data_IF_626373770071
#
_entry.id   IF_626373770071
#
_cell.length_a   1.000
_cell.length_b   1.000
_cell.length_c   1.000
_cell.angle_alpha   90.00
_cell.angle_beta   90.00
_cell.angle_gamma   90.00
#
_symmetry.space_group_name_H-M   'P 1'
#
loop_
_entity.id
_entity.type
_entity.pdbx_description
1 polymer ?
#
# COMPACT_ATOMS: atom_id res chain seq x y z
N UNK A 1 -1.67 17.54 14.99
CA UNK A 1 -0.47 17.71 15.20
C UNK A 1 0.35 17.75 14.26
N UNK A 2 1.25 18.58 14.59
CA UNK A 2 2.38 18.61 13.27
C UNK A 2 3.34 17.55 13.85
N UNK A 3 3.86 16.73 13.14
CA UNK A 3 4.38 15.64 12.73
C UNK A 3 5.69 16.30 12.96
N UNK A 4 6.76 16.46 13.71
CA UNK A 4 8.09 17.32 13.78
C UNK A 4 9.28 15.85 12.68
N UNK A 5 9.02 16.27 11.81
CA UNK A 5 10.08 14.99 10.68
C UNK A 5 11.51 15.48 10.68
N UNK A 6 12.72 15.17 11.73
CA UNK A 6 14.14 15.74 11.43
C UNK A 6 14.49 14.31 11.16
N UNK A 7 15.34 14.74 10.10
CA UNK A 7 16.10 13.85 9.44
C UNK A 7 17.91 14.01 9.77
N UNK A 8 18.18 13.46 10.77
CA UNK A 8 19.59 13.51 11.16
C UNK A 8 20.24 12.55 10.73
N UNK A 9 21.14 12.70 9.49
CA UNK A 9 22.14 11.23 9.17
C UNK A 9 23.50 11.76 10.15
N UNK A 10 23.18 10.61 11.45
CA UNK A 10 24.52 10.18 11.84
C UNK A 10 25.41 9.11 11.05
N UNK A 11 26.36 9.37 10.46
CA UNK A 11 27.47 8.73 10.12
C UNK A 11 27.93 7.83 11.05
N UNK A 12 26.95 6.73 11.44
CA UNK A 12 27.79 5.34 12.12
C UNK A 12 28.50 4.49 11.14
N UNK A 13 29.40 4.04 10.87
CA UNK A 13 29.94 3.61 10.29
C UNK A 13 30.01 2.16 11.55
N UNK A 14 28.68 1.69 10.89
CA UNK A 14 28.40 0.07 11.75
C UNK A 14 29.29 -1.48 10.94
N UNK A 15 30.43 -1.60 11.35
CA UNK A 15 31.07 -2.96 11.34
C UNK A 15 30.07 -4.11 11.92
N UNK A 16 28.53 -4.68 10.85
CA UNK A 16 27.92 -5.38 11.40
C UNK A 16 29.31 -6.74 11.81
N UNK A 17 29.68 -7.48 13.21
CA UNK A 17 30.54 -8.25 13.46
C UNK A 17 29.48 -9.02 13.72
N UNK A 18 29.18 -10.26 13.99
CA UNK A 18 28.16 -11.37 14.27
C UNK A 18 26.34 -11.35 14.39
N UNK A 19 26.47 -11.95 13.72
CA UNK A 19 25.56 -13.51 12.45
C UNK A 19 24.68 -13.73 14.09
N UNK A 20 23.16 -13.64 14.13
CA UNK A 20 22.33 -14.98 14.00
C UNK A 20 20.71 -14.00 15.00
N UNK A 21 20.12 -13.79 14.51
CA UNK A 21 18.65 -14.33 14.46
C UNK A 21 17.78 -13.41 13.40
N UNK A 22 18.07 -14.03 12.73
CA UNK A 22 16.84 -14.34 11.44
C UNK A 22 16.75 -15.47 10.73
N UNK A 23 15.42 -16.08 11.10
CA UNK A 23 15.32 -17.59 10.98
C UNK A 23 14.24 -17.29 9.53
N UNK A 24 14.83 -17.27 8.52
CA UNK A 24 14.67 -17.01 6.82
C UNK A 24 13.88 -18.59 6.67
N UNK A 25 12.37 -18.52 6.64
CA UNK A 25 11.83 -19.87 6.41
C UNK A 25 12.76 -19.85 4.43
N UNK A 26 12.81 -20.96 4.33
CA UNK A 26 13.04 -20.78 2.66
C UNK A 26 11.97 -21.44 2.17
N UNK A 27 11.21 -20.34 1.48
CA UNK A 27 10.35 -20.47 0.69
C UNK A 27 10.35 -21.08 -0.76
N UNK A 28 9.71 -22.26 -1.12
CA UNK A 28 9.33 -22.84 -2.48
C UNK A 28 9.00 -21.00 -3.01
N UNK A 29 9.74 -21.61 -4.41
CA UNK A 29 8.91 -20.49 -5.68
C UNK A 29 7.83 -20.63 -6.09
N UNK A 30 6.53 -20.84 -5.94
CA UNK A 30 5.51 -21.02 -6.92
C UNK A 30 6.02 -19.00 -7.68
N UNK A 31 5.79 -19.63 -8.89
CA UNK A 31 5.98 -18.48 -10.07
C UNK A 31 4.28 -18.08 -9.91
N UNK A 32 3.49 -17.62 -9.72
CA UNK A 32 2.37 -16.70 -10.11
C UNK A 32 2.32 -15.37 -9.89
N UNK A 33 1.94 -14.57 -11.08
CA UNK A 33 1.95 -13.43 -10.69
C UNK A 33 1.69 -12.41 -9.60
N UNK A 34 2.39 -11.71 -9.09
CA UNK A 34 2.30 -11.08 -8.12
C UNK A 34 1.51 -9.80 -8.04
N UNK A 35 0.31 -10.26 -8.72
CA UNK A 35 -1.15 -9.22 -8.01
C UNK A 35 -1.22 -9.34 -6.78
N UNK A 36 -0.80 -8.39 -5.81
CA UNK A 36 -1.65 -7.88 -4.55
C UNK A 36 -3.38 -8.21 -4.25
N UNK A 37 -3.64 -9.48 -4.31
CA UNK A 37 -4.92 -9.71 -4.89
C UNK A 37 -5.67 -9.28 -3.08
N UNK A 38 -6.76 -8.52 -3.67
CA UNK A 38 -7.77 -8.17 -2.17
C UNK A 38 -7.79 -9.09 -1.21
N UNK A 39 -7.65 -8.19 0.02
CA UNK A 39 -8.64 -9.11 1.37
C UNK A 39 -9.46 -7.91 2.01
N UNK A 40 -10.42 -8.97 2.54
CA UNK A 40 -11.67 -8.56 3.03
C UNK A 40 -11.90 -9.05 4.17
N UNK A 41 -12.13 -8.84 5.06
CA UNK A 41 -12.61 -9.22 6.83
C UNK A 41 -13.50 -8.51 7.53
N UNK A 42 -14.75 -9.29 7.84
CA UNK A 42 -15.70 -8.90 8.82
C UNK A 42 -15.24 -8.60 10.21
N UNK A 43 -15.53 -7.67 10.80
CA UNK A 43 -15.27 -7.45 12.34
C UNK A 43 -17.08 -7.29 12.88
N UNK A 44 -16.82 -7.95 13.73
CA UNK A 44 -18.12 -7.99 14.51
C UNK A 44 -18.57 -8.39 15.67
N UNK A 45 -19.35 -7.66 16.68
CA UNK A 45 -19.40 -8.11 18.65
C UNK A 45 -20.16 -9.12 18.39
N UNK A 46 -19.90 -10.11 19.70
CA UNK A 46 -21.10 -10.87 20.29
C UNK A 46 -20.62 -10.70 21.83
N UNK A 47 -21.97 -10.87 22.60
CA UNK A 47 -21.82 -11.30 23.87
C UNK A 47 -21.24 -12.18 24.66
N UNK A 48 -21.23 -12.97 23.47
CA UNK A 48 -20.57 -14.79 24.30
C UNK A 48 -19.24 -14.08 23.96
N UNK A 49 -18.24 -15.01 24.55
CA UNK A 49 -17.05 -15.58 24.97
C UNK A 49 -16.52 -16.36 23.40
N UNK A 50 -15.27 -16.01 23.39
CA UNK A 50 -14.97 -16.83 21.91
C UNK A 50 -14.54 -18.05 22.19
N UNK A 51 -15.10 -19.05 22.02
CA UNK A 51 -14.10 -20.14 21.67
C UNK A 51 -13.20 -20.87 21.36
N UNK A 52 -13.14 -21.22 22.05
CA UNK A 52 -11.24 -22.00 21.81
C UNK A 52 -11.20 -22.57 20.75
N UNK A 53 -12.08 -23.26 19.57
CA UNK A 53 -12.22 -23.42 18.30
C UNK A 53 -12.50 -22.60 17.51
N UNK A 54 -12.83 -21.25 17.94
CA UNK A 54 -13.50 -20.51 16.43
C UNK A 54 -12.44 -20.20 15.80
N UNK A 55 -10.95 -20.03 16.51
CA UNK A 55 -9.64 -19.71 15.34
C UNK A 55 -9.65 -21.26 14.21
N UNK A 56 -9.38 -22.18 15.05
CA UNK A 56 -9.15 -23.45 14.29
C UNK A 56 -10.34 -23.86 12.98
N UNK A 57 -11.53 -23.15 13.37
CA UNK A 57 -12.44 -23.59 12.05
C UNK A 57 -12.39 -22.49 10.65
N UNK A 58 -11.29 -21.16 11.10
CA UNK A 58 -10.78 -20.36 10.03
C UNK A 58 -9.37 -20.76 9.64
N UNK A 59 -8.55 -21.70 10.16
CA UNK A 59 -7.38 -21.96 9.80
C UNK A 59 -7.58 -23.07 8.97
N UNK A 60 -8.46 -23.88 9.12
CA UNK A 60 -9.03 -24.96 7.93
C UNK A 60 -9.81 -24.29 6.58
N UNK A 61 -9.67 -23.41 6.21
CA UNK A 61 -9.62 -22.92 4.87
C UNK A 61 -7.82 -22.70 4.65
N UNK A 62 -7.91 -23.54 3.19
CA UNK A 62 -6.37 -22.84 2.93
C UNK A 62 -6.06 -21.77 2.24
N UNK A 63 -5.64 -21.13 3.43
CA UNK A 63 -5.04 -19.69 3.43
C UNK A 63 -3.87 -19.46 2.66
N UNK A 64 -3.21 -18.63 1.54
CA UNK A 64 -2.33 -19.02 0.92
C UNK A 64 -1.08 -18.27 1.69
N UNK A 65 0.29 -18.37 1.30
CA UNK A 65 1.35 -18.75 2.87
C UNK A 65 1.81 -17.45 2.73
N UNK A 66 1.24 -16.19 1.86
CA UNK A 66 1.46 -14.83 1.98
C UNK A 66 0.50 -14.04 2.55
N UNK A 67 -1.07 -14.11 2.75
CA UNK A 67 -1.56 -14.01 3.64
C UNK A 67 -2.14 -14.12 4.96
N UNK A 68 -0.82 -15.09 5.43
CA UNK A 68 -1.14 -15.83 6.51
C UNK A 68 -1.17 -14.49 8.03
N UNK A 69 -0.32 -13.52 7.48
CA UNK A 69 0.30 -12.87 8.58
C UNK A 69 -0.59 -11.52 8.74
N UNK A 70 -1.43 -11.70 7.53
CA UNK A 70 -2.93 -10.43 7.52
C UNK A 70 -3.67 -11.46 9.24
N UNK A 71 -4.02 -12.46 8.99
CA UNK A 71 -5.01 -13.35 9.71
C UNK A 71 -4.23 -13.60 10.83
N UNK A 72 -2.90 -13.60 11.37
CA UNK A 72 -2.29 -13.67 12.45
C UNK A 72 -2.37 -12.31 13.06
N UNK A 73 -2.07 -11.38 12.61
CA UNK A 73 -2.23 -10.02 12.95
C UNK A 73 -3.67 -9.65 14.20
N UNK A 74 -4.90 -10.26 12.89
CA UNK A 74 -6.24 -10.14 13.26
C UNK A 74 -6.19 -11.15 14.55
N UNK A 75 -6.17 -11.84 14.61
CA UNK A 75 -5.70 -13.01 16.09
C UNK A 75 -5.38 -12.27 17.06
N UNK A 76 -4.01 -12.23 16.78
CA UNK A 76 -3.26 -10.81 18.37
C UNK A 76 -4.15 -10.24 18.55
N UNK A 77 -4.62 -9.38 17.72
CA UNK A 77 -5.36 -8.06 17.77
C UNK A 77 -6.48 -8.24 18.22
N UNK A 78 -7.20 -9.13 18.12
CA UNK A 78 -8.84 -9.42 18.64
C UNK A 78 -8.62 -10.29 20.25
N UNK A 79 -8.10 -11.11 20.26
CA UNK A 79 -7.10 -11.52 21.45
C UNK A 79 -6.60 -10.48 22.69
N UNK A 80 -5.72 -9.66 22.00
CA UNK A 80 -6.08 -8.49 22.71
C UNK A 80 -6.87 -7.55 23.33
N UNK A 81 -7.66 -7.04 22.17
CA UNK A 81 -8.75 -6.55 23.27
C UNK A 81 -9.60 -7.12 23.69
N UNK A 82 -9.59 -8.33 23.29
CA UNK A 82 -10.94 -9.52 24.41
C UNK A 82 -10.48 -9.72 25.80
N UNK A 83 -9.12 -9.58 25.58
CA UNK A 83 -8.28 -9.92 26.77
C UNK A 83 -8.55 -8.55 27.92
N UNK A 84 -8.71 -7.40 27.51
CA UNK A 84 -8.82 -5.96 28.04
C UNK A 84 -10.17 -5.52 28.55
N UNK A 85 -9.93 -5.53 30.01
CA UNK A 85 -11.29 -5.22 30.36
C UNK A 85 -12.20 -3.99 30.37
N UNK A 86 -11.13 -2.97 29.80
CA UNK A 86 -11.20 -1.61 29.34
C UNK A 86 -11.74 -1.77 28.12
N UNK A 87 -11.87 -2.10 27.59
CA UNK A 87 -12.08 -2.57 26.07
C UNK A 87 -12.97 -3.35 25.70
N UNK A 88 -14.26 -3.16 24.88
CA UNK A 88 -15.44 -3.97 24.87
C UNK A 88 -15.67 -4.82 26.08
N UNK A 89 -16.19 -3.79 27.34
CA UNK A 89 -16.53 -4.91 28.37
C UNK A 89 -17.71 -5.72 27.93
N UNK A 90 -17.61 -7.15 28.93
CA UNK A 90 -19.18 -7.78 28.46
C UNK A 90 -19.72 -8.41 27.01
N UNK A 91 -18.34 -7.91 25.80
CA UNK A 91 -18.28 -8.10 24.48
C UNK A 91 -17.25 -8.78 23.99
N UNK A 92 -16.93 -9.31 23.32
CA UNK A 92 -16.15 -10.04 22.69
C UNK A 92 -16.10 -9.55 21.01
N UNK A 93 -14.88 -9.45 20.43
CA UNK A 93 -15.24 -9.06 19.27
C UNK A 93 -14.33 -10.04 18.32
N UNK A 94 -14.94 -10.35 17.09
CA UNK A 94 -14.72 -11.41 16.41
C UNK A 94 -14.51 -10.99 15.27
N UNK A 95 -14.09 -12.15 13.95
CA UNK A 95 -13.78 -11.68 12.67
C UNK A 95 -13.81 -12.60 11.93
N UNK A 96 -14.46 -12.45 10.72
CA UNK A 96 -14.73 -13.53 9.49
C UNK A 96 -14.17 -13.35 7.86
N UNK A 97 -13.82 -14.15 7.21
CA UNK A 97 -13.40 -13.81 6.16
C UNK A 97 -14.78 -13.39 5.32
N UNK A 98 -14.62 -12.31 4.18
CA UNK A 98 -15.49 -12.20 3.36
C UNK A 98 -15.31 -13.05 2.39
N UNK A 99 -16.11 -14.32 1.83
CA UNK A 99 -16.16 -15.46 0.85
C UNK A 99 -15.77 -14.57 -0.68
N UNK A 100 -14.77 -14.52 -0.96
CA UNK A 100 -14.61 -14.22 -2.42
C UNK A 100 -13.14 -13.18 -2.48
N UNK A 101 -13.16 -12.84 -1.21
CA UNK A 101 -12.00 -11.62 -0.90
C UNK A 101 -10.84 -12.69 -0.16
N UNK A 102 -9.55 -12.07 0.01
CA UNK A 102 -8.41 -13.16 -0.13
C UNK A 102 -8.42 -14.73 -0.69
N UNK A 103 -9.31 -15.12 -1.72
CA UNK A 103 -8.78 -16.41 -2.36
C UNK A 103 -9.13 -16.41 -3.99
N UNK A 104 -9.15 -15.35 -4.39
CA UNK A 104 -8.27 -15.09 -5.73
C UNK A 104 -9.71 -15.40 -6.60
N UNK A 105 -10.76 -15.77 -6.46
CA UNK A 105 -12.24 -15.56 -6.89
C UNK A 105 -12.65 -14.24 -6.95
N UNK A 106 -11.92 -13.62 -7.94
CA UNK A 106 -12.56 -12.48 -8.88
C UNK A 106 -13.91 -12.89 -9.69
N UNK A 107 -13.93 -13.99 -10.76
CA UNK A 107 -14.97 -14.43 -11.09
C UNK A 107 -16.36 -14.47 -10.20
N UNK A 108 -16.62 -14.76 -9.33
CA UNK A 108 -17.58 -15.03 -7.96
C UNK A 108 -18.49 -13.84 -7.87
N UNK A 109 -17.39 -12.71 -7.83
CA UNK A 109 -17.96 -11.20 -7.31
C UNK A 109 -18.60 -10.31 -9.04
N UNK A 110 -18.09 -10.75 -10.01
CA UNK A 110 -19.03 -10.64 -10.97
C UNK A 110 -20.31 -10.92 -11.41
N UNK A 111 -20.05 -12.67 -11.16
CA UNK A 111 -21.39 -13.26 -11.31
C UNK A 111 -22.51 -12.58 -10.39
N UNK A 112 -22.02 -12.24 -8.51
CA UNK A 112 -22.92 -11.62 -7.83
C UNK A 112 -23.37 -10.13 -8.29
N UNK A 113 -22.33 -9.84 -8.79
CA UNK A 113 -22.66 -8.08 -8.96
C UNK A 113 -23.95 -8.04 -10.11
N UNK A 114 -23.75 -8.78 -11.23
CA UNK A 114 -24.84 -9.11 -12.17
C UNK A 114 -26.29 -9.79 -11.67
N UNK A 115 -26.26 -10.46 -10.66
CA UNK A 115 -27.43 -11.02 -9.85
C UNK A 115 -27.85 -10.07 -9.26
N UNK A 116 -27.34 -9.27 -8.27
CA UNK A 116 -27.96 -8.38 -7.49
C UNK A 116 -28.35 -7.03 -8.35
N UNK A 117 -27.60 -6.94 -9.55
CA UNK A 117 -28.59 -5.55 -10.32
C UNK A 117 -29.80 -5.99 -10.72
N UNK A 118 -30.33 -7.49 -10.62
CA UNK A 118 -31.63 -7.94 -11.37
C UNK A 118 -32.58 -8.52 -10.23
N UNK A 119 -32.18 -8.30 -8.82
CA UNK A 119 -32.97 -8.79 -7.66
C UNK A 119 -33.44 -7.84 -6.72
N UNK A 120 -32.31 -6.74 -6.10
CA UNK A 120 -32.59 -6.19 -4.81
C UNK A 120 -32.91 -4.57 -5.61
N UNK A 121 -33.90 -3.91 -5.54
CA UNK A 121 -34.05 -2.84 -4.54
C UNK A 121 -33.27 -2.53 -3.41
N UNK A 122 -32.64 -1.96 -3.98
CA UNK A 122 -31.92 -0.97 -2.24
C UNK A 122 -32.81 -0.47 -1.39
N UNK A 123 -33.36 -1.10 -0.63
CA UNK A 123 -34.25 -0.97 0.25
C UNK A 123 -33.42 0.25 1.62
N UNK A 124 -34.21 1.47 1.50
CA UNK A 124 -33.80 2.29 2.08
C UNK A 124 -33.58 2.26 3.82
N UNK A 125 -34.07 1.14 4.12
CA UNK A 125 -34.34 0.85 5.75
C UNK A 125 -34.14 -0.65 5.76
N UNK A 126 -32.79 -1.25 6.60
CA UNK A 126 -33.39 -2.30 7.10
C UNK A 126 -33.49 -2.86 8.71
N UNK A 127 -34.71 -2.72 9.29
CA UNK A 127 -34.72 -2.87 10.87
C UNK A 127 -34.50 -4.23 11.14
N UNK A 128 -33.05 -4.53 10.96
CA UNK A 128 -32.70 -6.09 11.78
C UNK A 128 -32.20 -5.72 12.82
N UNK A 129 -31.49 -6.49 13.56
CA UNK A 129 -30.72 -6.23 15.18
C UNK A 129 -29.52 -5.23 14.70
N UNK A 130 -28.98 -4.27 14.79
CA UNK A 130 -28.06 -3.48 14.22
C UNK A 130 -26.68 -3.68 14.68
N UNK A 131 -26.19 -5.28 13.85
CA UNK A 131 -24.49 -5.93 14.05
C UNK A 131 -24.27 -4.62 13.30
N UNK A 132 -23.30 -3.59 14.54
CA UNK A 132 -22.32 -2.90 14.09
C UNK A 132 -20.98 -3.37 13.54
N UNK A 133 -21.36 -4.33 12.02
CA UNK A 133 -20.22 -4.77 11.73
C UNK A 133 -19.35 -3.82 10.72
N UNK A 134 -17.85 -4.02 10.63
CA UNK A 134 -17.21 -3.29 10.25
C UNK A 134 -16.28 -3.44 9.13
N UNK A 135 -16.41 -3.71 8.18
CA UNK A 135 -15.56 -4.15 6.88
C UNK A 135 -13.86 -3.95 7.45
N UNK A 136 -12.93 -4.81 7.09
CA UNK A 136 -11.69 -4.37 6.86
C UNK A 136 -10.97 -4.46 5.45
N UNK A 137 -10.46 -4.12 5.05
CA UNK A 137 -10.03 -4.21 3.71
C UNK A 137 -8.97 -3.95 3.26
N UNK A 138 -8.40 -4.49 2.14
CA UNK A 138 -6.85 -4.22 1.78
C UNK A 138 -6.19 -5.45 1.20
N UNK A 139 -4.50 -5.03 0.95
CA UNK A 139 -3.69 -4.51 1.16
C UNK A 139 -3.81 -3.37 -0.14
N UNK A 140 -4.37 -4.11 -1.00
CA UNK A 140 -4.69 -3.19 -2.14
C UNK A 140 -6.03 -1.85 -2.23
N UNK A 141 -6.10 -0.80 -2.52
CA UNK A 141 -6.86 0.36 -2.36
C UNK A 141 -7.96 -0.22 -3.60
N UNK A 142 -8.20 -0.70 -4.26
CA UNK A 142 -9.30 -1.75 -5.20
C UNK A 142 -9.61 -2.61 -4.85
N UNK A 143 -9.83 -3.21 -3.72
CA UNK A 143 -10.67 -4.04 -2.59
C UNK A 143 -11.99 -2.65 -2.03
N UNK A 144 -11.36 -1.97 -1.29
CA UNK A 144 -12.48 -0.94 -0.98
C UNK A 144 -13.83 -0.48 -1.65
N UNK A 145 -13.16 -0.03 -3.14
CA UNK A 145 -13.85 0.51 -4.40
C UNK A 145 -14.69 -0.68 -4.37
N UNK A 146 -14.66 -1.77 -4.41
CA UNK A 146 -14.97 -3.73 -4.52
C UNK A 146 -16.17 -3.72 -3.93
N UNK A 147 -15.97 -3.48 -2.81
CA UNK A 147 -16.70 -3.88 -1.24
C UNK A 147 -17.55 -2.45 -1.03
N UNK A 148 -17.50 -1.23 -1.39
CA UNK A 148 -18.26 -0.10 -1.03
C UNK A 148 -19.37 -0.01 -1.79
N UNK A 149 -19.56 -0.70 -3.14
CA UNK A 149 -20.71 -1.07 -4.06
C UNK A 149 -21.76 -2.14 -3.74
N UNK A 150 -21.44 -2.77 -2.67
CA UNK A 150 -22.31 -3.36 -1.94
C UNK A 150 -23.04 -3.12 -1.57
N UNK A 151 -22.28 -2.48 0.10
CA UNK A 151 -23.16 -2.09 1.01
C UNK A 151 -22.44 -1.05 1.94
N UNK A 152 -23.64 -0.11 2.56
CA UNK A 152 -23.02 1.06 3.18
C UNK A 152 -22.65 0.88 4.61
N UNK A 153 -21.80 -0.32 4.84
CA UNK A 153 -21.17 -0.41 6.02
C UNK A 153 -19.95 0.11 6.26
N UNK A 154 -19.29 0.64 7.20
CA UNK A 154 -18.19 1.29 7.42
C UNK A 154 -17.14 0.43 7.10
N UNK A 155 -16.11 0.96 6.29
CA UNK A 155 -15.28 -0.02 6.43
C UNK A 155 -13.89 0.78 6.25
N UNK A 156 -12.95 -0.18 7.42
CA UNK A 156 -11.23 0.58 7.57
C UNK A 156 -10.84 -0.39 6.44
N UNK A 157 -9.78 0.65 5.90
CA UNK A 157 -8.80 -0.10 5.01
C UNK A 157 -7.24 0.30 5.62
N UNK A 158 -6.74 -0.77 5.20
CA UNK A 158 -5.74 -1.60 6.55
C UNK A 158 -4.05 -1.13 5.12
N UNK A 159 -4.47 -1.18 4.47
CA UNK A 159 -3.56 -1.25 3.10
C UNK A 159 -2.21 0.09 3.59
N UNK A 160 -1.54 0.61 2.12
CA UNK A 160 -0.63 1.67 2.20
C UNK A 160 -1.92 2.70 1.98
N UNK A 161 -1.63 3.86 2.47
CA UNK A 161 -2.29 5.10 2.13
C UNK A 161 -2.69 4.91 0.80
N UNK A 162 -3.83 5.16 0.53
CA UNK A 162 -3.97 5.92 -1.01
C UNK A 162 -5.02 7.57 -1.00
N UNK A 163 -4.14 8.14 -1.82
CA UNK A 163 -5.44 9.36 -1.90
C UNK A 163 -6.51 9.68 -2.25
N UNK A 164 -6.52 8.93 -3.21
CA UNK A 164 -8.69 8.24 -3.48
C UNK A 164 -9.31 8.14 -2.53
N UNK A 165 -8.64 7.43 -1.12
CA UNK A 165 -9.57 6.71 -0.41
C UNK A 165 -9.82 8.20 1.35
N UNK A 166 -9.25 9.02 0.67
CA UNK A 166 -9.53 10.37 1.79
C UNK A 166 -10.47 11.33 0.34
N UNK A 167 -11.01 10.90 -0.66
CA UNK A 167 -12.47 11.30 -1.35
C UNK A 167 -13.36 10.71 -0.32
N UNK A 168 -13.89 12.42 0.96
CA UNK A 168 -15.12 11.86 1.57
C UNK A 168 -16.25 11.62 0.61
N UNK A 169 -16.56 12.24 -0.72
CA UNK A 169 -17.53 12.21 -1.37
C UNK A 169 -17.65 11.37 -2.03
N UNK A 170 -16.69 10.57 -2.87
CA UNK A 170 -16.76 9.18 -3.35
C UNK A 170 -16.53 8.13 -2.38
N UNK A 171 -16.07 8.51 -1.31
CA UNK A 171 -15.96 7.29 -0.34
C UNK A 171 -15.81 7.13 1.00
N UNK A 172 -17.44 7.95 1.13
CA UNK A 172 -18.17 7.98 2.72
C UNK A 172 -17.83 7.24 3.48
N UNK A 173 -17.69 5.69 3.25
CA UNK A 173 -17.82 4.57 4.66
C UNK A 173 -16.63 4.36 4.74
N UNK A 174 -15.38 4.78 3.87
CA UNK A 174 -13.82 4.08 3.88
C UNK A 174 -13.36 4.86 4.95
N UNK A 175 -12.43 4.54 5.96
CA UNK A 175 -11.63 4.88 6.36
C UNK A 175 -10.13 4.38 6.29
N UNK A 176 -9.12 5.07 5.99
CA UNK A 176 -7.98 4.46 5.90
C UNK A 176 -7.05 4.72 7.49
N UNK A 177 -6.40 2.84 7.82
CA UNK A 177 -5.43 3.36 8.85
C UNK A 177 -4.02 3.98 8.46
N UNK A 178 -3.43 3.94 7.68
CA UNK A 178 -2.27 4.71 6.98
C UNK A 178 -2.57 5.89 6.97
N UNK A 179 -1.67 7.20 7.28
CA UNK A 179 -1.64 8.24 7.28
C UNK A 179 -1.02 8.54 5.85
N UNK A 180 -1.69 9.86 5.44
CA UNK A 180 -0.63 10.09 4.20
C UNK A 180 0.98 10.24 4.86
N UNK A 181 1.69 10.48 4.38
CA UNK A 181 3.23 9.84 4.14
C UNK A 181 3.99 11.55 3.78
N UNK A 182 4.02 12.67 4.61
CA UNK A 182 4.91 13.84 4.50
C UNK A 182 6.12 14.51 4.89
N UNK A 183 6.29 12.88 5.78
CA UNK A 183 7.75 13.05 5.90
C UNK A 183 8.76 12.72 5.13
N UNK A 184 8.58 11.27 4.20
CA UNK A 184 9.48 11.52 2.81
C UNK A 184 9.91 12.15 1.77
N UNK A 185 9.00 12.90 1.48
CA UNK A 185 9.30 14.29 0.63
C UNK A 185 10.08 15.54 1.25
N UNK A 186 9.87 16.03 2.52
CA UNK A 186 11.30 16.54 3.44
C UNK A 186 12.39 15.72 3.46
N UNK A 187 12.17 14.11 3.90
CA UNK A 187 13.80 14.02 4.07
C UNK A 187 14.62 13.91 3.06
N UNK A 188 13.78 13.36 1.79
CA UNK A 188 14.43 13.62 0.39
C UNK A 188 15.11 15.23 0.01
N UNK A 189 14.14 16.13 0.34
CA UNK A 189 14.90 17.56 0.10
C UNK A 189 15.95 17.74 1.06
N UNK A 190 15.69 17.58 2.26
CA UNK A 190 16.92 17.72 3.25
C UNK A 190 17.65 16.98 3.36
N UNK A 191 18.08 15.48 2.71
CA UNK A 191 19.04 14.85 2.15
C UNK A 191 19.49 15.65 0.64
N UNK A 192 18.91 16.19 -0.40
CA UNK A 192 19.70 17.07 -1.45
C UNK A 192 20.20 18.87 -0.60
N UNK A 193 19.56 19.31 0.66
CA UNK A 193 19.74 20.22 0.79
C UNK A 193 21.59 19.60 1.61
N UNK A 194 21.87 18.72 2.16
CA UNK A 194 22.52 18.45 2.99
C UNK A 194 23.99 18.40 1.85
N UNK A 195 23.74 17.54 0.85
CA UNK A 195 24.67 17.45 -0.41
C UNK A 195 24.81 18.58 -1.16
N UNK A 196 24.20 19.58 -0.88
CA UNK A 196 23.81 20.81 -1.84
C UNK A 196 23.63 20.80 -3.28
N UNK A 197 22.73 19.67 -3.60
CA UNK A 197 21.82 19.43 -4.73
C UNK A 197 20.88 20.26 -5.07
N UNK A 198 21.20 21.29 -5.96
CA UNK A 198 19.91 22.28 -6.01
C UNK A 198 19.38 21.94 -7.29
N UNK A 199 20.08 20.88 -8.23
CA UNK A 199 19.02 20.81 -9.37
C UNK A 199 19.54 19.09 -9.65
N UNK A 200 18.20 18.87 -9.67
CA UNK A 200 17.79 17.50 -9.32
C UNK A 200 16.70 16.66 -10.60
N UNK A 201 16.83 15.60 -10.95
CA UNK A 201 15.69 14.78 -11.72
C UNK A 201 15.35 14.33 -11.10
N UNK A 202 13.43 13.96 -11.39
CA UNK A 202 12.42 13.20 -11.20
C UNK A 202 12.32 12.00 -11.88
N UNK A 203 11.58 10.85 -11.58
CA UNK A 203 11.27 9.71 -12.39
C UNK A 203 9.99 9.29 -11.48
N UNK A 204 8.96 9.23 -11.52
CA UNK A 204 7.83 8.57 -10.77
C UNK A 204 6.97 8.40 -11.33
N UNK A 205 5.93 7.00 -10.76
CA UNK A 205 5.36 6.09 -11.77
C UNK A 205 3.94 7.12 -12.03
N UNK A 206 3.17 6.23 -13.14
CA UNK A 206 1.69 7.11 -13.52
C UNK A 206 0.50 6.67 -12.73
N UNK A 207 0.64 7.23 -11.24
CA UNK A 207 -0.08 6.34 -10.24
C UNK A 207 -0.71 7.63 -9.53
N UNK A 208 -1.92 7.48 -9.02
CA UNK A 208 -2.28 8.21 -7.48
C UNK A 208 -1.01 8.66 -6.89
N UNK A 209 -0.26 7.09 -6.24
CA UNK A 209 0.78 7.48 -5.41
C UNK A 209 1.95 8.33 -5.51
N UNK A 210 2.30 7.89 -7.26
CA UNK A 210 3.06 8.78 -7.89
C UNK A 210 3.08 10.29 -8.07
N UNK A 211 2.09 10.30 -8.70
CA UNK A 211 1.36 11.76 -9.02
C UNK A 211 1.24 12.50 -7.33
N UNK A 212 0.73 11.97 -6.72
CA UNK A 212 0.72 12.79 -5.25
C UNK A 212 1.88 13.12 -4.45
N UNK A 213 3.12 12.24 -4.70
CA UNK A 213 4.38 12.55 -4.30
C UNK A 213 5.12 13.75 -5.32
N UNK A 214 5.49 13.54 -6.28
CA UNK A 214 5.47 14.92 -7.38
C UNK A 214 4.98 15.83 -6.80
N UNK A 215 3.88 15.86 -6.23
CA UNK A 215 3.18 17.35 -6.04
C UNK A 215 3.69 17.44 -4.41
N UNK A 216 3.78 16.96 -3.67
CA UNK A 216 4.29 17.32 -2.15
C UNK A 216 6.18 17.56 -2.42
N UNK A 217 5.93 16.46 -2.97
CA UNK A 217 7.81 16.98 -3.29
C UNK A 217 8.29 18.03 -4.16
N UNK A 218 7.89 18.47 -5.08
CA UNK A 218 7.45 20.02 -5.63
C UNK A 218 7.59 20.87 -4.62
N UNK A 219 6.19 20.71 -3.97
CA UNK A 219 5.90 21.62 -2.92
C UNK A 219 7.00 22.53 -1.91
N UNK A 220 7.67 21.05 -1.25
CA UNK A 220 8.75 21.17 -0.62
C UNK A 220 10.12 21.61 -1.03
N UNK A 221 10.17 21.12 -2.60
CA UNK A 221 11.45 21.62 -3.30
C UNK A 221 11.27 23.06 -3.61
N UNK A 222 10.19 23.57 -3.93
CA UNK A 222 10.17 25.39 -4.17
C UNK A 222 10.28 26.07 -2.78
N UNK A 223 10.13 25.40 -1.86
CA UNK A 223 10.17 26.31 -0.15
C UNK A 223 11.54 26.39 0.17
N UNK A 224 12.42 25.39 -0.47
CA UNK A 224 13.84 24.93 -0.20
C UNK A 224 14.70 25.43 -1.15
N UNK A 225 14.54 25.85 -2.44
CA UNK A 225 15.18 26.45 -3.61
C UNK A 225 15.92 25.60 -3.95
N UNK A 226 15.33 24.14 -4.27
CA UNK A 226 15.98 22.97 -5.22
C UNK A 226 14.83 22.78 -6.53
N UNK A 227 15.50 22.79 -7.58
CA UNK A 227 14.70 22.89 -8.88
C UNK A 227 14.84 21.15 -9.76
N UNK A 228 13.78 20.86 -10.19
CA UNK A 228 13.56 19.74 -11.04
C UNK A 228 14.44 20.44 -12.43
N UNK A 229 15.30 19.51 -12.90
CA UNK A 229 15.73 19.48 -14.09
C UNK A 229 14.59 18.65 -15.40
N UNK A 230 13.89 18.00 -14.92
CA UNK A 230 13.39 17.29 -15.76
C UNK A 230 12.52 16.51 -14.72
N UNK A 231 11.12 15.82 -15.38
CA UNK A 231 10.32 15.11 -14.52
C UNK A 231 9.66 14.33 -15.16
N UNK A 232 9.64 12.74 -15.47
CA UNK A 232 9.29 11.59 -16.03
C UNK A 232 8.42 10.84 -15.45
N UNK A 233 7.17 11.31 -15.97
CA UNK A 233 6.13 10.43 -15.18
C UNK A 233 5.64 9.11 -16.15
N UNK A 234 6.02 7.39 -15.53
CA UNK A 234 6.46 6.52 -16.46
C UNK A 234 5.35 5.07 -16.28
N UNK A 235 4.02 5.16 -17.57
CA UNK A 235 2.66 4.80 -17.28
C UNK A 235 3.15 3.53 -16.63
N UNK A 236 1.59 3.10 -16.40
CA UNK A 236 1.88 1.70 -16.04
C UNK A 236 1.41 0.57 -17.53
N UNK A 237 0.78 1.39 -18.12
CA UNK A 237 0.36 0.77 -20.06
C UNK A 237 2.15 -0.04 -20.06
N UNK A 238 2.19 -0.95 -20.42
CA UNK A 238 3.14 -1.31 -21.35
C UNK A 238 3.60 -0.83 -22.70
N UNK A 239 2.71 -1.01 -23.32
CA UNK A 239 2.31 -0.39 -24.70
C UNK A 239 3.02 1.01 -24.96
N UNK A 240 2.22 2.37 -23.88
CA UNK A 240 2.55 3.88 -24.00
C UNK A 240 3.81 3.83 -23.46
N UNK A 241 4.26 3.12 -22.13
CA UNK A 241 6.13 2.79 -21.67
C UNK A 241 6.48 2.18 -22.86
N UNK A 242 6.85 1.61 -23.85
CA UNK A 242 7.75 1.33 -24.63
C UNK A 242 7.79 2.29 -25.66
N UNK A 243 6.42 3.02 -25.95
CA UNK A 243 6.94 4.47 -26.76
C UNK A 243 7.63 5.56 -26.61
N UNK A 244 7.81 5.77 -25.30
CA UNK A 244 8.60 6.84 -24.25
C UNK A 244 9.72 6.84 -24.19
N UNK A 245 9.84 4.98 -23.61
CA UNK A 245 11.20 4.92 -23.25
C UNK A 245 12.16 5.46 -23.52
N UNK A 246 12.75 5.84 -25.00
CA UNK A 246 13.76 6.22 -25.24
C UNK A 246 13.44 7.93 -25.45
N UNK A 247 12.65 8.38 -25.26
CA UNK A 247 12.51 10.00 -24.40
C UNK A 247 12.99 10.06 -23.02
N UNK A 248 12.51 9.26 -22.52
CA UNK A 248 12.69 9.15 -20.86
C UNK A 248 14.20 9.29 -21.28
N UNK A 249 15.41 8.08 -21.60
CA UNK A 249 16.50 8.14 -21.81
C UNK A 249 17.16 8.94 -22.44
N UNK A 250 16.71 9.59 -23.33
CA UNK A 250 17.14 11.02 -23.62
C UNK A 250 17.03 12.08 -23.25
N UNK A 251 15.77 12.33 -22.36
CA UNK A 251 16.16 13.28 -21.02
C UNK A 251 17.14 13.10 -20.34
N UNK A 252 16.68 11.98 -19.60
CA UNK A 252 18.32 11.56 -18.26
C UNK A 252 19.73 12.19 -18.94
N UNK A 253 19.57 11.55 -19.73
CA UNK A 253 21.56 11.40 -20.79
C UNK A 253 21.35 13.13 -20.96
N UNK A 254 20.37 13.73 -21.58
CA UNK A 254 20.97 15.04 -22.32
C UNK A 254 20.90 16.19 -20.64
N UNK A 255 20.07 15.99 -19.99
CA UNK A 255 19.99 16.61 -18.51
C UNK A 255 21.66 16.70 -17.76
N UNK A 256 22.10 18.04 -17.36
CA UNK A 256 22.91 18.16 -16.57
C UNK A 256 22.83 17.54 -15.14
N UNK A 257 21.60 17.06 -14.90
CA UNK A 257 21.64 16.91 -13.22
C UNK A 257 22.34 15.41 -13.15
N UNK A 258 23.05 15.49 -12.30
CA UNK A 258 23.81 14.54 -11.62
C UNK A 258 22.81 13.32 -10.81
N UNK A 259 21.90 13.92 -9.97
CA UNK A 259 21.18 12.95 -8.94
C UNK A 259 19.76 12.85 -9.50
N UNK A 260 19.18 11.74 -9.45
CA UNK A 260 17.99 11.52 -10.00
C UNK A 260 17.10 10.70 -9.00
N UNK A 261 16.29 11.29 -8.40
CA UNK A 261 14.68 11.06 -8.00
C UNK A 261 13.88 9.52 -8.39
N UNK A 262 13.91 8.42 -8.11
CA UNK A 262 13.18 7.43 -8.58
C UNK A 262 12.38 7.09 -7.27
N UNK A 263 10.88 7.31 -7.85
CA UNK A 263 9.73 6.93 -6.87
C UNK A 263 8.82 6.14 -7.44
N UNK A 264 8.49 4.75 -7.47
CA UNK A 264 7.36 4.09 -7.49
C UNK A 264 7.34 2.74 -6.61
N UNK A 265 6.95 1.75 -7.53
CA UNK A 265 6.51 0.38 -7.50
C UNK A 265 7.89 -0.78 -7.67
N UNK A 266 8.01 -1.19 -7.12
CA UNK A 266 9.47 -2.17 -7.87
C UNK A 266 9.17 -3.31 -8.85
N UNK A 267 8.03 -3.40 -8.67
CA UNK A 267 7.28 -4.12 -10.07
C UNK A 267 6.76 -3.58 -11.29
N UNK A 268 6.87 -2.26 -11.47
CA UNK A 268 6.18 -1.82 -12.66
C UNK A 268 7.00 -1.21 -13.58
N UNK A 269 6.47 -0.58 -14.33
CA UNK A 269 7.78 -0.21 -15.47
C UNK A 269 8.84 0.80 -15.36
N UNK A 270 8.72 1.02 -14.09
CA UNK A 270 9.43 1.96 -13.45
C UNK A 270 11.04 0.96 -13.22
N UNK A 271 10.81 -0.40 -12.63
CA UNK A 271 11.40 -1.15 -12.67
C UNK A 271 12.46 -1.64 -13.56
N UNK A 272 11.92 -2.23 -14.68
CA UNK A 272 12.27 -2.04 -16.23
C UNK A 272 12.84 -0.95 -16.60
N UNK A 273 12.45 0.66 -16.35
CA UNK A 273 13.44 1.64 -16.74
C UNK A 273 14.83 1.91 -16.37
N UNK A 274 14.75 1.48 -14.92
CA UNK A 274 15.78 1.45 -13.63
C UNK A 274 16.86 0.40 -14.54
N UNK A 275 16.46 -0.97 -14.92
CA UNK A 275 17.46 -1.87 -15.44
C UNK A 275 17.87 -1.83 -17.01
N UNK A 276 17.00 -0.93 -17.57
CA UNK A 276 17.28 -0.70 -18.95
C UNK A 276 18.01 0.60 -18.89
N UNK A 277 18.26 1.52 -17.82
CA UNK A 277 19.27 2.54 -17.76
C UNK A 277 20.89 2.22 -17.53
N UNK A 278 20.57 1.20 -16.31
CA UNK A 278 21.99 0.40 -16.05
C UNK A 278 22.15 -0.20 -17.52
N UNK A 279 21.58 -0.75 -17.93
CA UNK A 279 22.17 -1.58 -19.49
C UNK A 279 22.62 -0.74 -20.48
N UNK A 280 21.96 0.40 -20.39
CA UNK A 280 22.34 1.69 -21.20
C UNK A 280 23.81 2.02 -20.87
N UNK A 281 24.48 1.90 -19.72
CA UNK A 281 25.34 2.49 -19.07
C UNK A 281 25.37 3.94 -18.82
N UNK A 282 24.11 4.37 -18.17
CA UNK A 282 23.79 5.71 -17.68
C UNK A 282 24.48 5.54 -16.24
N UNK A 283 25.55 6.47 -16.10
CA UNK A 283 25.65 6.73 -14.39
C UNK A 283 25.35 8.02 -14.19
N UNK A 284 24.17 7.70 -13.02
CA UNK A 284 23.67 9.33 -12.67
C UNK A 284 23.51 8.34 -10.94
N UNK A 285 23.71 9.29 -9.77
CA UNK A 285 23.10 9.18 -8.30
C UNK A 285 21.70 9.05 -8.60
N UNK A 286 21.42 7.74 -7.95
CA UNK A 286 20.05 7.50 -7.97
C UNK A 286 19.51 7.85 -6.45
N UNK A 287 18.70 8.27 -6.36
CA UNK A 287 17.86 8.36 -4.49
C UNK A 287 16.88 7.66 -4.89
N UNK A 288 16.19 6.79 -3.94
CA UNK A 288 15.11 5.54 -4.19
C UNK A 288 14.56 5.72 -2.39
N UNK A 289 13.31 4.90 -2.37
CA UNK A 289 13.02 4.29 -0.90
C UNK A 289 13.43 3.03 -1.04
N UNK A 290 13.57 2.45 0.48
CA UNK A 290 13.93 1.27 1.00
C UNK A 290 13.75 0.19 0.11
N UNK A 291 12.52 0.33 -0.56
CA UNK A 291 11.69 -0.93 -1.20
C UNK A 291 12.69 -1.43 -2.65
N UNK A 292 13.60 -0.34 -3.00
CA UNK A 292 14.38 -0.59 -4.02
C UNK A 292 15.95 -1.25 -3.26
N UNK A 293 15.97 -0.97 -2.02
CA UNK A 293 17.33 -1.95 -1.92
C UNK A 293 17.29 -3.81 -1.76
N UNK A 294 16.28 -3.96 -1.87
CA UNK A 294 16.49 -5.72 -2.72
C UNK A 294 16.41 -5.97 -3.95
N UNK A 295 17.33 -5.87 -4.60
CA UNK A 295 17.60 -6.94 -5.64
C UNK A 295 17.25 -7.69 -5.51
N UNK A 296 16.65 -9.15 -5.73
CA UNK A 296 16.77 -10.51 -5.54
C UNK A 296 17.92 -11.02 -5.76
#
# INVERSE_FOLDING_TARGET
MKKLCTFTISLILYSLTETSCFWRIKHNEEVDGDLRTDCGFVLFMTPEPVEEDFYNTIIDFRIPTWKYEFFLVLIFATDEINRNPYLLPNMSLKFSFVVGFCFGTLEKMDELYLLQNNTSKILNYDCGISVCDVGLTGPSWTTSLKLMTYDRQPKIFFGPYHPILSDNIQFPYVCQIAQKDTCLPKAMVSLMLYFTWTWVGLVVSDDDQGIQFLSDLREEMQRKGVCLAFVNVVPENMQLYMTMAGIYEKQIMTSSAKVVIIYGEMNSNLEVSFRRWEYLGIHRIWVTTSRWDHPF
#
